data_IF_917492485432
#
_entry.id   IF_917492485432
#
_cell.length_a   1.000
_cell.length_b   1.000
_cell.length_c   1.000
_cell.angle_alpha   90.00
_cell.angle_beta   90.00
_cell.angle_gamma   90.00
#
_symmetry.space_group_name_H-M   'P 1'
#
loop_
_entity.id
_entity.type
_entity.pdbx_description
1 polymer ?
#
# COMPACT_ATOMS: atom_id res chain seq x y z
N UNK A 1 38.52 -2.44 -38.80
CA UNK A 1 38.23 -3.52 -37.79
C UNK A 1 37.33 -2.88 -36.72
N UNK A 2 36.05 -2.17 -36.75
CA UNK A 2 35.81 -1.72 -35.79
C UNK A 2 34.82 -2.04 -34.53
N UNK A 3 35.28 -2.22 -33.28
CA UNK A 3 34.89 -3.27 -32.50
C UNK A 3 33.34 -2.40 -31.53
N UNK A 4 31.79 -3.41 -32.19
CA UNK A 4 31.22 -2.78 -31.41
C UNK A 4 30.87 -3.54 -29.96
N UNK A 5 31.11 -2.81 -28.96
CA UNK A 5 30.88 -2.46 -27.72
C UNK A 5 29.12 -2.88 -27.18
N UNK A 6 28.90 -3.91 -26.54
CA UNK A 6 27.58 -4.57 -26.27
C UNK A 6 27.31 -3.92 -25.31
N UNK A 7 26.52 -2.81 -25.30
CA UNK A 7 25.95 -2.12 -24.12
C UNK A 7 24.96 -2.87 -23.30
N UNK A 8 25.79 -3.62 -22.22
CA UNK A 8 24.50 -3.98 -21.20
C UNK A 8 24.18 -3.22 -20.24
N UNK A 9 22.99 -3.36 -20.49
CA UNK A 9 21.63 -2.64 -19.65
C UNK A 9 21.58 -3.50 -18.46
N UNK A 10 22.36 -3.48 -17.80
CA UNK A 10 22.23 -3.49 -16.39
C UNK A 10 21.72 -2.88 -15.66
N UNK A 11 20.17 -3.66 -15.41
CA UNK A 11 19.12 -3.05 -14.25
C UNK A 11 19.79 -2.88 -13.23
N UNK A 12 20.41 -2.12 -12.54
CA UNK A 12 20.92 -2.26 -11.35
C UNK A 12 19.49 -2.59 -10.49
N UNK A 13 19.57 -3.23 -9.62
CA UNK A 13 18.67 -3.93 -8.58
C UNK A 13 18.86 -2.62 -7.51
N UNK A 14 17.85 -1.72 -7.28
CA UNK A 14 18.06 -0.80 -6.33
C UNK A 14 18.43 -1.88 -4.69
N UNK A 15 19.73 -1.31 -4.05
CA UNK A 15 20.03 -1.99 -3.03
C UNK A 15 19.56 -1.30 -1.52
N UNK A 16 18.53 -1.46 -1.68
CA UNK A 16 17.87 -1.51 0.08
C UNK A 16 18.56 -1.86 1.38
N UNK A 17 19.53 -2.38 0.97
CA UNK A 17 20.77 -2.43 2.20
C UNK A 17 21.01 -1.48 2.96
N UNK A 18 20.45 -0.16 2.55
CA UNK A 18 20.99 1.46 3.25
C UNK A 18 20.12 1.80 3.92
N UNK A 19 18.65 1.52 3.22
CA UNK A 19 17.43 2.36 3.63
C UNK A 19 17.21 2.25 5.11
N UNK A 20 17.56 3.85 5.62
CA UNK A 20 17.05 4.07 6.85
C UNK A 20 15.58 4.75 7.07
N UNK A 21 14.71 3.84 7.89
CA UNK A 21 13.59 4.68 8.18
C UNK A 21 13.41 5.70 8.97
N UNK A 22 12.73 6.38 9.14
CA UNK A 22 12.61 7.81 10.04
C UNK A 22 11.82 7.69 10.94
N UNK A 23 11.89 7.67 12.14
CA UNK A 23 11.10 7.12 13.27
C UNK A 23 10.56 8.85 13.93
N UNK A 24 9.22 8.79 13.67
CA UNK A 24 8.38 10.21 13.69
C UNK A 24 7.89 10.45 15.37
N UNK A 25 7.86 8.94 15.94
CA UNK A 25 7.65 9.34 17.60
C UNK A 25 7.70 7.49 17.95
N UNK A 26 8.63 7.28 19.29
CA UNK A 26 7.96 6.47 19.44
C UNK A 26 8.19 6.44 21.35
N UNK A 27 7.28 5.58 22.10
CA UNK A 27 7.35 5.28 23.21
C UNK A 27 7.20 3.88 23.89
N UNK A 28 7.26 3.46 24.96
CA UNK A 28 6.92 2.10 25.05
C UNK A 28 5.82 1.30 25.06
N UNK A 29 5.03 1.91 23.86
CA UNK A 29 3.64 1.06 23.97
C UNK A 29 3.76 0.95 21.78
N UNK A 30 4.27 2.20 21.27
CA UNK A 30 4.31 2.30 19.77
C UNK A 30 4.96 2.88 19.28
N UNK A 31 5.87 3.06 18.45
CA UNK A 31 6.60 3.38 17.22
C UNK A 31 5.97 3.84 15.87
N UNK A 32 6.08 5.41 15.63
CA UNK A 32 5.29 5.81 14.45
C UNK A 32 6.45 5.89 13.32
N UNK A 33 6.65 5.54 12.01
CA UNK A 33 7.68 5.84 11.28
C UNK A 33 7.38 6.37 9.86
N UNK A 34 7.92 6.88 9.27
CA UNK A 34 7.50 7.31 7.66
C UNK A 34 8.57 6.63 7.02
N UNK A 35 7.56 6.04 6.48
CA UNK A 35 7.76 4.17 5.28
C UNK A 35 8.42 5.31 4.08
N UNK A 36 9.42 4.91 3.72
CA UNK A 36 10.17 5.28 2.19
C UNK A 36 9.32 4.31 1.31
N UNK A 37 9.13 4.95 -0.10
CA UNK A 37 8.81 4.46 -1.29
C UNK A 37 9.81 3.16 -1.39
N UNK A 38 8.95 2.10 -2.13
CA UNK A 38 10.00 0.77 -2.41
C UNK A 38 10.40 -0.35 -1.23
N UNK A 39 9.98 0.43 -0.59
CA UNK A 39 9.71 -0.62 0.83
C UNK A 39 8.62 -1.64 1.34
N UNK A 40 8.79 -2.47 1.66
CA UNK A 40 7.54 -3.33 1.78
C UNK A 40 7.58 -2.92 3.59
N UNK A 41 6.21 -2.85 3.63
CA UNK A 41 5.45 -2.98 5.63
C UNK A 41 6.23 -3.77 6.51
N UNK A 42 5.76 -5.29 5.94
CA UNK A 42 5.90 -6.39 6.94
C UNK A 42 6.53 -7.45 5.41
N UNK A 43 7.48 -8.57 6.68
CA UNK A 43 7.45 -9.81 6.22
C UNK A 43 6.58 -10.57 5.03
N UNK A 44 6.66 -11.17 4.35
CA UNK A 44 5.51 -12.00 3.32
C UNK A 44 6.27 -13.70 3.70
N UNK A 45 5.67 -14.77 4.24
CA UNK A 45 5.83 -15.89 3.86
C UNK A 45 7.27 -16.26 3.27
N UNK A 46 8.15 -16.83 3.36
CA UNK A 46 9.15 -17.09 2.70
C UNK A 46 10.06 -16.03 1.99
N UNK A 47 9.68 -14.44 2.38
CA UNK A 47 10.44 -13.65 1.93
C UNK A 47 11.99 -13.53 2.61
N UNK A 48 12.68 -13.45 2.01
CA UNK A 48 14.07 -12.54 3.14
C UNK A 48 14.81 -11.16 3.09
N UNK A 49 13.15 -10.60 2.21
CA UNK A 49 13.77 -9.29 1.81
C UNK A 49 13.52 -8.05 3.01
N UNK A 50 14.31 -6.72 3.13
CA UNK A 50 13.64 -6.16 4.33
C UNK A 50 13.11 -5.24 4.03
N UNK A 51 12.29 -5.46 5.15
CA UNK A 51 10.83 -4.82 5.37
C UNK A 51 10.97 -3.23 6.49
N UNK A 52 9.83 -2.52 6.37
CA UNK A 52 9.99 -1.18 7.89
C UNK A 52 10.05 -2.29 8.79
N UNK A 53 9.53 -3.36 9.07
CA UNK A 53 9.33 -4.29 10.07
C UNK A 53 10.34 -4.64 10.32
N UNK A 54 11.50 -5.15 9.62
CA UNK A 54 12.69 -5.60 10.16
C UNK A 54 13.57 -4.83 10.20
N UNK A 55 13.71 -3.23 9.33
CA UNK A 55 14.42 -2.26 10.30
C UNK A 55 14.54 -1.95 11.62
N UNK A 56 13.18 -1.75 12.17
CA UNK A 56 12.84 -1.32 13.09
C UNK A 56 13.09 -2.17 14.50
N UNK A 57 13.19 -3.50 13.65
CA UNK A 57 13.58 -4.68 14.96
C UNK A 57 15.14 -4.04 15.06
N UNK A 58 15.68 -4.60 14.09
CA UNK A 58 17.00 -3.93 14.00
C UNK A 58 17.83 -2.62 14.44
N UNK A 59 16.59 -1.68 14.25
CA UNK A 59 17.17 -0.45 15.16
C UNK A 59 16.93 -0.63 17.13
N UNK A 60 15.71 -1.59 16.97
CA UNK A 60 15.67 -1.57 18.16
C UNK A 60 16.54 -2.80 18.99
N UNK A 61 16.99 -3.38 18.86
CA UNK A 61 18.42 -4.68 18.92
C UNK A 61 19.40 -3.91 19.16
N UNK A 62 19.79 -2.83 18.40
CA UNK A 62 20.94 -2.14 18.45
C UNK A 62 21.04 -1.06 19.68
N UNK A 63 19.58 -0.93 20.03
CA UNK A 63 19.40 0.07 20.97
C UNK A 63 19.56 -0.57 22.33
N UNK A 64 19.21 -2.06 22.71
CA UNK A 64 18.67 -2.89 23.48
C UNK A 64 17.23 -2.38 24.13
N UNK A 65 16.71 -2.50 23.42
CA UNK A 65 15.06 -2.18 23.45
C UNK A 65 14.64 -3.62 23.21
N UNK A 66 14.74 -4.50 22.15
CA UNK A 66 14.49 -5.57 21.72
C UNK A 66 13.91 -6.41 22.89
N UNK A 67 12.83 -6.88 22.93
CA UNK A 67 12.93 -8.89 23.53
C UNK A 67 11.79 -9.75 22.64
N UNK A 68 11.62 -10.58 23.35
CA UNK A 68 10.33 -11.54 22.56
C UNK A 68 9.17 -10.86 22.93
N UNK A 69 8.46 -10.19 24.28
CA UNK A 69 7.59 -9.71 24.43
C UNK A 69 7.39 -7.70 23.87
N UNK A 70 8.61 -7.19 23.58
CA UNK A 70 8.55 -6.22 23.30
C UNK A 70 9.17 -5.85 21.99
N UNK A 71 8.34 -5.88 21.21
CA UNK A 71 8.93 -5.64 19.25
C UNK A 71 7.69 -5.40 18.13
N UNK A 72 8.42 -4.66 16.89
CA UNK A 72 7.24 -4.28 16.56
C UNK A 72 6.51 -5.50 15.76
N UNK A 73 5.05 -5.04 16.21
CA UNK A 73 3.33 -5.52 15.83
C UNK A 73 3.14 -4.60 14.30
N UNK A 74 2.93 -5.38 13.24
CA UNK A 74 2.01 -4.06 12.27
C UNK A 74 0.43 -4.02 12.64
N UNK A 75 -0.02 -2.73 13.02
CA UNK A 75 -1.36 -2.68 13.08
C UNK A 75 -2.00 -2.24 12.10
N UNK A 76 -1.35 -1.63 10.98
CA UNK A 76 -2.06 -1.51 9.34
C UNK A 76 -0.64 -1.78 8.72
N UNK A 77 -0.79 -1.67 7.40
CA UNK A 77 0.09 -1.67 6.03
C UNK A 77 0.20 -0.15 5.42
N UNK A 78 0.68 0.14 4.54
CA UNK A 78 1.02 0.55 3.22
C UNK A 78 1.83 -0.11 2.29
N UNK A 79 1.33 -0.17 0.91
CA UNK A 79 2.09 -0.94 0.09
C UNK A 79 3.51 -1.01 -0.41
N UNK A 80 4.05 -1.39 -1.10
CA UNK A 80 5.87 -1.48 -1.04
C UNK A 80 6.30 0.20 -1.73
N UNK A 81 5.41 0.58 -2.75
CA UNK A 81 5.99 2.10 -3.39
C UNK A 81 4.92 3.01 -2.80
N UNK A 82 3.84 3.28 -1.78
CA UNK A 82 3.69 3.87 -0.94
C UNK A 82 4.21 4.32 0.51
N UNK A 83 4.63 5.84 0.05
CA UNK A 83 5.85 6.30 1.32
C UNK A 83 4.36 6.82 2.25
N UNK A 84 4.96 7.05 3.39
CA UNK A 84 4.29 8.33 4.33
C UNK A 84 4.05 7.64 5.79
N UNK A 85 3.19 7.70 6.94
CA UNK A 85 2.61 7.27 7.89
C UNK A 85 2.94 6.16 8.19
N UNK A 86 3.14 5.09 9.39
CA UNK A 86 3.61 3.80 9.51
C UNK A 86 3.30 3.47 11.24
N UNK A 87 2.21 3.04 11.50
CA UNK A 87 2.70 3.06 13.15
C UNK A 87 2.43 1.15 13.65
N UNK A 88 3.38 1.25 14.27
CA UNK A 88 3.43 -0.04 15.03
C UNK A 88 3.44 -0.28 16.29
N UNK A 89 2.68 -1.40 16.65
CA UNK A 89 2.63 -1.31 18.16
C UNK A 89 3.34 -2.15 19.09
N UNK A 90 4.42 -1.79 19.92
CA UNK A 90 5.60 -2.47 20.58
C UNK A 90 5.51 -3.25 21.16
N UNK A 91 4.04 -3.84 21.63
CA UNK A 91 3.16 -5.08 22.72
C UNK A 91 2.32 -5.58 22.12
N UNK A 92 1.84 -7.22 21.99
CA UNK A 92 0.73 -7.44 21.43
C UNK A 92 -0.51 -7.06 21.86
N UNK A 93 -0.37 -6.47 23.19
CA UNK A 93 -1.69 -6.13 24.14
C UNK A 93 -1.77 -4.86 23.32
N UNK A 94 -1.07 -4.16 22.99
CA UNK A 94 -0.90 -2.58 22.57
C UNK A 94 -1.83 -3.03 21.17
N UNK A 95 -0.99 -3.94 20.15
CA UNK A 95 -1.51 -4.13 19.15
C UNK A 95 -3.05 -4.49 19.10
N UNK A 96 -3.11 -5.54 19.75
CA UNK A 96 -4.86 -5.75 19.79
C UNK A 96 -5.79 -4.70 20.28
N UNK A 97 -5.58 -3.61 21.10
CA UNK A 97 -5.94 -2.66 21.77
C UNK A 97 -6.37 -1.52 20.46
N UNK A 98 -5.04 -1.22 19.64
CA UNK A 98 -5.68 -0.99 18.30
C UNK A 98 -6.19 -1.28 17.64
N UNK A 99 -6.23 -2.59 16.95
CA UNK A 99 -6.86 -3.09 16.11
C UNK A 99 -8.54 -3.24 16.27
N UNK A 100 -8.30 -3.42 17.87
CA UNK A 100 -9.69 -3.66 18.01
C UNK A 100 -10.57 -1.97 18.01
N UNK A 101 -10.02 -1.57 18.33
CA UNK A 101 -10.49 -0.01 18.44
C UNK A 101 -10.08 0.87 17.49
N UNK A 102 -9.38 0.55 16.40
CA UNK A 102 -9.15 0.77 14.33
C UNK A 102 -9.66 2.01 14.29
N UNK A 103 -10.81 1.94 14.15
CA UNK A 103 -12.16 2.75 13.53
C UNK A 103 -12.69 3.90 14.11
N UNK A 104 -12.21 3.60 15.36
CA UNK A 104 -12.64 4.65 16.49
C UNK A 104 -11.46 5.81 16.95
N UNK A 105 -10.07 5.17 16.47
CA UNK A 105 -8.74 5.62 17.28
C UNK A 105 -8.48 6.68 15.94
N UNK A 106 -8.63 6.09 14.59
CA UNK A 106 -8.08 6.82 13.38
C UNK A 106 -9.54 7.38 12.68
N UNK A 107 -9.39 8.82 13.40
CA UNK A 107 -10.11 9.58 12.18
C UNK A 107 -10.34 10.06 10.58
N UNK A 108 -8.88 9.76 10.48
CA UNK A 108 -8.65 10.51 9.08
C UNK A 108 -7.55 9.52 8.48
N UNK A 109 -7.68 9.01 7.16
CA UNK A 109 -6.73 8.35 6.46
C UNK A 109 -6.71 8.96 5.13
N UNK A 110 -5.66 10.29 5.41
CA UNK A 110 -5.75 10.78 4.06
C UNK A 110 -3.96 10.55 3.23
N UNK A 111 -4.47 10.58 1.85
CA UNK A 111 -3.53 9.80 1.15
C UNK A 111 -3.45 11.25 0.01
N UNK A 112 -2.27 11.43 -0.54
CA UNK A 112 -2.01 11.60 -2.12
C UNK A 112 -1.33 11.32 -3.07
N UNK A 113 -2.25 11.38 -4.00
CA UNK A 113 -1.67 10.51 -5.65
C UNK A 113 -1.33 11.31 -6.37
N UNK A 114 -0.68 11.27 -7.43
CA UNK A 114 -0.02 11.85 -8.99
C UNK A 114 -0.64 10.80 -10.16
N UNK A 115 -2.01 10.86 -10.58
CA UNK A 115 -3.04 10.79 -11.79
C UNK A 115 -2.34 11.29 -12.93
N UNK A 116 -2.13 10.27 -14.46
CA UNK A 116 -1.91 10.75 -15.00
C UNK A 116 -3.70 11.40 -15.55
N UNK A 117 -3.62 12.64 -16.46
CA UNK A 117 -4.77 12.73 -17.12
C UNK A 117 -5.86 12.08 -18.20
N UNK A 118 -6.93 11.28 -18.18
CA UNK A 118 -7.38 11.04 -19.51
C UNK A 118 -7.26 11.38 -21.08
N UNK A 119 -6.27 10.76 -21.39
CA UNK A 119 -6.38 11.15 -23.27
C UNK A 119 -7.33 11.50 -23.60
N UNK A 120 -8.85 10.99 -23.13
CA UNK A 120 -10.04 11.54 -23.60
C UNK A 120 -10.40 13.14 -23.13
N UNK A 121 -10.61 14.10 -23.84
CA UNK A 121 -11.11 15.52 -23.27
C UNK A 121 -12.22 15.00 -22.56
N UNK A 122 -13.16 14.03 -22.85
CA UNK A 122 -14.75 13.79 -22.67
C UNK A 122 -15.00 14.02 -21.16
N UNK A 123 -13.91 13.31 -20.53
CA UNK A 123 -13.92 12.64 -19.07
C UNK A 123 -13.29 14.19 -18.44
N UNK A 124 -14.41 15.34 -17.75
CA UNK A 124 -14.52 16.36 -16.96
C UNK A 124 -14.78 15.58 -15.24
N UNK A 125 -13.36 15.47 -14.92
CA UNK A 125 -13.58 15.09 -13.38
C UNK A 125 -14.03 16.57 -12.38
N UNK A 126 -15.32 16.04 -11.42
CA UNK A 126 -15.55 17.09 -10.56
C UNK A 126 -14.56 17.56 -9.87
N UNK A 127 -14.43 19.09 -9.08
CA UNK A 127 -13.70 19.08 -7.65
C UNK A 127 -13.03 18.42 -6.73
N UNK A 128 -14.47 17.51 -6.27
CA UNK A 128 -14.20 16.39 -5.73
C UNK A 128 -15.84 15.58 -6.09
N UNK A 129 -15.28 14.11 -5.42
CA UNK A 129 -16.31 13.47 -5.28
C UNK A 129 -15.71 12.18 -4.24
N UNK A 130 -16.59 10.98 -4.64
CA UNK A 130 -16.97 9.43 -4.40
C UNK A 130 -16.40 8.88 -5.63
N UNK A 131 -15.33 7.56 -5.05
CA UNK A 131 -14.78 6.64 -5.92
C UNK A 131 -15.93 5.42 -5.34
N UNK A 132 -17.22 4.58 -5.62
CA UNK A 132 -17.65 3.80 -4.44
C UNK A 132 -17.71 2.50 -5.31
N UNK A 133 -16.93 1.57 -5.98
CA UNK A 133 -16.46 0.37 -6.24
C UNK A 133 -16.55 -1.04 -5.55
N UNK A 134 -17.08 -1.84 -5.99
CA UNK A 134 -16.74 -3.44 -5.43
C UNK A 134 -15.22 -3.65 -6.14
N UNK A 135 -14.16 -4.08 -5.12
CA UNK A 135 -13.00 -4.95 -5.62
C UNK A 135 -12.90 -5.99 -5.61
N UNK A 136 -12.69 -6.70 -6.74
CA UNK A 136 -12.45 -8.21 -6.94
C UNK A 136 -10.80 -8.69 -6.51
N UNK A 137 -10.42 -9.75 -6.46
CA UNK A 137 -8.51 -9.99 -6.44
C UNK A 137 -8.56 -10.91 -7.01
N UNK A 138 -7.55 -11.45 -7.77
CA UNK A 138 -6.88 -12.36 -8.55
C UNK A 138 -6.28 -13.15 -7.81
N UNK A 139 -5.70 -14.21 -8.26
CA UNK A 139 -4.99 -15.44 -7.45
C UNK A 139 -3.56 -14.90 -6.81
N UNK A 140 -2.83 -13.77 -7.62
CA UNK A 140 -1.97 -12.98 -7.61
C UNK A 140 -1.83 -11.62 -6.13
N UNK A 141 -3.33 -11.88 -5.78
CA UNK A 141 -3.58 -10.75 -4.60
C UNK A 141 -4.07 -9.18 -5.33
N UNK A 142 -3.63 -9.27 -6.64
CA UNK A 142 -4.17 -7.95 -7.29
C UNK A 142 -5.64 -7.46 -7.35
N UNK A 143 -6.10 -6.37 -6.94
CA UNK A 143 -7.05 -5.95 -6.60
C UNK A 143 -7.60 -5.42 -8.35
N UNK A 144 -8.52 -5.41 -8.64
CA UNK A 144 -9.09 -4.96 -10.08
C UNK A 144 -10.90 -4.83 -9.34
N UNK A 145 -11.17 -3.67 -10.57
CA UNK A 145 -12.99 -4.15 -10.29
C UNK A 145 -13.50 -4.56 -11.44
N UNK A 146 -14.57 -5.19 -11.36
CA UNK A 146 -15.05 -6.57 -12.21
C UNK A 146 -15.99 -5.73 -13.04
N UNK A 147 -16.20 -6.15 -14.32
CA UNK A 147 -16.81 -5.29 -15.19
C UNK A 147 -18.24 -6.40 -15.23
N UNK A 148 -19.19 -5.89 -15.43
CA UNK A 148 -20.50 -6.08 -15.21
C UNK A 148 -20.63 -7.46 -16.22
N UNK A 149 -19.85 -7.12 -17.29
CA UNK A 149 -19.92 -8.52 -18.53
C UNK A 149 -19.19 -9.36 -18.25
N UNK A 150 -18.29 -9.65 -16.74
CA UNK A 150 -17.88 -10.38 -16.59
C UNK A 150 -18.94 -11.39 -15.28
N UNK A 151 -19.77 -10.99 -14.67
CA UNK A 151 -20.50 -11.15 -13.91
C UNK A 151 -21.76 -11.59 -14.72
N UNK A 152 -22.16 -10.92 -15.87
CA UNK A 152 -23.60 -11.70 -16.30
C UNK A 152 -22.90 -13.60 -16.93
N UNK A 153 -23.83 -13.92 -16.33
CA UNK A 153 -24.09 -15.74 -17.14
C UNK A 153 -24.59 -15.32 -18.71
N UNK A 154 -23.48 -16.06 -19.42
CA UNK A 154 -23.35 -16.53 -20.74
C UNK A 154 -21.99 -16.39 -21.50
N UNK A 155 -21.36 -16.83 -21.12
CA UNK A 155 -19.89 -17.61 -22.57
C UNK A 155 -20.33 -19.10 -21.83
N UNK A 156 -21.04 -19.64 -22.60
CA UNK A 156 -20.98 -21.03 -22.75
C UNK A 156 -19.01 -21.33 -23.46
N UNK A 157 -18.38 -21.24 -23.08
CA UNK A 157 -17.05 -21.72 -23.31
C UNK A 157 -16.62 -22.98 -22.30
N UNK A 158 -16.43 -24.51 -23.28
CA UNK A 158 -16.45 -25.60 -22.66
C UNK A 158 -15.90 -26.11 -21.23
N UNK A 159 -15.57 -25.52 -20.46
CA UNK A 159 -15.51 -25.44 -18.93
C UNK A 159 -15.96 -24.43 -18.02
N UNK A 160 -16.95 -25.32 -17.55
CA UNK A 160 -18.39 -24.47 -16.89
C UNK A 160 -17.53 -23.99 -15.25
N UNK A 161 -16.58 -22.96 -15.30
CA UNK A 161 -17.29 -22.68 -14.00
C UNK A 161 -17.19 -20.85 -13.99
N UNK A 162 -18.73 -20.87 -12.86
CA UNK A 162 -19.17 -19.67 -13.44
C UNK A 162 -17.75 -18.63 -11.88
N UNK A 163 -17.30 -18.13 -12.59
CA UNK A 163 -15.87 -17.67 -12.14
C UNK A 163 -17.15 -16.72 -11.11
N UNK A 164 -17.93 -16.64 -9.74
CA UNK A 164 -18.31 -15.44 -8.80
C UNK A 164 -17.36 -14.76 -8.15
N UNK A 165 -16.57 -14.11 -8.44
CA UNK A 165 -15.70 -13.23 -7.65
C UNK A 165 -16.18 -12.76 -6.47
N UNK A 166 -15.19 -13.31 -4.98
CA UNK A 166 -15.62 -12.54 -3.61
C UNK A 166 -15.33 -11.19 -3.74
N UNK A 167 -16.18 -10.06 -3.67
CA UNK A 167 -15.78 -8.64 -3.64
C UNK A 167 -16.03 -8.22 -2.66
N UNK A 168 -15.14 -6.99 -2.53
CA UNK A 168 -15.23 -6.40 -0.92
C UNK A 168 -15.57 -4.82 -1.05
N UNK A 169 -16.32 -4.15 -0.85
CA UNK A 169 -16.75 -2.99 -0.82
C UNK A 169 -15.13 -1.70 -0.56
N UNK A 170 -15.47 -0.87 -1.70
CA UNK A 170 -14.08 0.00 -1.76
C UNK A 170 -13.93 1.42 -1.92
N UNK A 171 -14.60 2.40 -0.82
CA UNK A 171 -15.12 3.78 -1.01
C UNK A 171 -13.98 4.83 -0.73
N UNK A 172 -13.77 5.50 -1.43
CA UNK A 172 -12.44 6.38 -1.36
C UNK A 172 -12.97 7.91 -2.05
N UNK A 173 -13.27 8.84 -1.02
CA UNK A 173 -13.43 10.28 -1.45
C UNK A 173 -12.31 11.06 -1.94
N UNK A 174 -12.36 11.54 -2.65
CA UNK A 174 -11.06 12.19 -3.62
C UNK A 174 -11.31 13.98 -3.94
N UNK A 175 -10.11 14.82 -3.57
CA UNK A 175 -10.40 16.24 -3.75
C UNK A 175 -9.51 16.12 -4.47
N UNK A 176 -9.51 17.36 -6.01
CA UNK A 176 -8.75 17.94 -6.73
C UNK A 176 -7.80 19.01 -6.01
N UNK A 177 -6.30 18.91 -6.09
CA UNK A 177 -5.59 19.96 -5.45
C UNK A 177 -4.81 20.66 -6.24
N UNK A 178 -4.50 19.92 -7.48
CA UNK A 178 -4.28 20.74 -8.00
C UNK A 178 -4.18 20.09 -9.60
N UNK A 179 -4.83 20.69 -11.09
CA UNK A 179 -4.16 20.11 -11.96
C UNK A 179 -3.55 20.46 -13.23
N UNK A 180 -2.80 20.18 -13.83
CA UNK A 180 -1.82 19.98 -15.22
C UNK A 180 -2.41 19.72 -16.17
N UNK A 181 -1.39 19.98 -17.19
CA UNK A 181 -1.51 19.30 -18.93
C UNK A 181 -1.60 17.97 -18.72
N UNK A 182 -0.90 17.17 -18.28
CA UNK A 182 -0.75 15.75 -18.15
C UNK A 182 -1.12 14.90 -17.24
N UNK A 183 -1.28 15.68 -16.23
CA UNK A 183 -1.20 14.90 -14.59
C UNK A 183 -2.10 15.92 -13.82
N UNK A 184 -2.79 15.00 -13.03
CA UNK A 184 -3.33 15.44 -11.82
C UNK A 184 -3.20 15.24 -10.18
N UNK A 185 -2.96 16.03 -9.76
CA UNK A 185 -2.74 16.03 -8.14
C UNK A 185 -4.25 15.69 -7.18
N UNK A 186 -4.14 14.77 -6.38
CA UNK A 186 -5.22 14.46 -5.93
C UNK A 186 -5.07 14.30 -4.34
N UNK A 187 -6.00 14.59 -3.27
CA UNK A 187 -5.65 14.47 -2.17
C UNK A 187 -7.24 13.35 -1.89
N UNK A 188 -6.83 12.13 -1.36
CA UNK A 188 -7.45 11.06 -0.96
C UNK A 188 -8.05 10.74 -0.11
N UNK A 189 -9.09 10.44 0.74
CA UNK A 189 -9.63 9.73 2.14
C UNK A 189 -10.01 8.56 2.01
N UNK A 190 -10.20 7.90 2.55
CA UNK A 190 -10.48 6.03 2.90
C UNK A 190 -11.53 6.18 3.42
N UNK A 191 -12.70 5.56 3.29
CA UNK A 191 -13.76 5.13 4.07
C UNK A 191 -13.77 3.78 4.55
N UNK A 192 -13.10 2.85 3.61
CA UNK A 192 -12.85 1.65 3.64
C UNK A 192 -11.53 1.18 3.50
N UNK A 193 -11.17 -0.30 3.82
CA UNK A 193 -9.75 -0.72 3.61
C UNK A 193 -8.76 -0.72 4.93
#
# INVERSE_FOLDING_TARGET
MANLSTNKNTKTKKDFSHEKIEILYSDETICVINKPSGLLSVPYPGSRVRTAQSILEEIMHKNGTFSSSHRPFAVHRLDRDTSGVMLFALTENAQKKIMDSWHQIITERLYRAVAENPRSKKLILPNCGLIDDELAFNAHNIGFVPRESENSKNNSDSYGENRCFKTVPARTNYKILQSGPTHTLFELSLDTG
#
